data_IF_062124901346
#
_entry.id   IF_062124901346
#
_cell.length_a   1.000
_cell.length_b   1.000
_cell.length_c   1.000
_cell.angle_alpha   90.00
_cell.angle_beta   90.00
_cell.angle_gamma   90.00
#
_symmetry.space_group_name_H-M   'P 1'
#
loop_
_entity.id
_entity.type
_entity.pdbx_description
1 polymer ?
#
# COMPACT_ATOMS: atom_id res chain seq x y z
N UNK A 1 5.71 25.46 7.62
CA UNK A 1 6.28 23.84 8.29
C UNK A 1 7.42 24.17 8.49
N UNK A 2 8.25 23.71 9.71
CA UNK A 2 9.72 24.05 10.41
C UNK A 2 10.62 22.99 9.47
N UNK A 3 11.72 23.72 9.56
CA UNK A 3 13.02 22.89 9.10
C UNK A 3 12.76 21.28 9.39
N UNK A 4 12.64 21.53 9.91
CA UNK A 4 13.02 19.79 10.98
C UNK A 4 11.68 18.79 10.12
N UNK A 5 10.54 19.14 10.39
CA UNK A 5 9.28 18.37 9.63
C UNK A 5 9.50 18.40 8.05
N UNK A 6 9.72 19.25 7.46
CA UNK A 6 10.76 18.92 5.85
C UNK A 6 11.67 17.68 6.03
N UNK A 7 12.27 17.96 6.77
CA UNK A 7 13.78 16.72 6.72
C UNK A 7 13.31 15.55 7.67
N UNK A 8 12.36 15.44 8.35
CA UNK A 8 11.77 14.23 9.09
C UNK A 8 10.98 13.48 7.64
N UNK A 9 10.44 13.95 6.80
CA UNK A 9 9.66 13.66 5.62
C UNK A 9 10.50 13.48 4.71
N UNK A 10 11.42 14.09 4.65
CA UNK A 10 12.81 13.46 3.67
C UNK A 10 13.33 12.55 3.86
N UNK A 11 13.80 12.71 5.28
CA UNK A 11 14.98 11.28 5.43
C UNK A 11 13.77 9.91 5.39
N UNK A 12 12.51 9.92 5.79
CA UNK A 12 11.46 8.59 5.66
C UNK A 12 11.48 8.32 4.10
N UNK A 13 11.01 9.48 3.27
CA UNK A 13 11.24 8.96 1.93
C UNK A 13 12.51 8.21 1.26
N UNK A 14 13.41 8.71 1.36
CA UNK A 14 14.66 8.15 1.07
C UNK A 14 15.11 6.92 1.54
N UNK A 15 14.64 7.13 2.72
CA UNK A 15 15.07 5.53 3.64
C UNK A 15 14.12 4.72 2.86
N UNK A 16 13.14 4.84 2.89
CA UNK A 16 12.21 4.30 1.92
C UNK A 16 12.33 3.56 0.62
N UNK A 17 12.84 4.71 0.02
CA UNK A 17 13.84 4.00 -1.44
C UNK A 17 14.56 3.60 -1.45
N UNK A 18 15.33 3.62 -0.48
CA UNK A 18 16.88 3.05 0.00
C UNK A 18 16.62 1.62 0.10
N UNK A 19 15.64 1.44 0.84
CA UNK A 19 14.97 -0.34 0.59
C UNK A 19 14.16 -1.00 0.29
N UNK A 20 13.14 0.18 -1.04
CA UNK A 20 13.01 -0.43 -2.19
C UNK A 20 13.58 -1.18 -3.59
N UNK A 21 15.49 -0.29 -2.80
CA UNK A 21 15.88 -0.90 -4.53
C UNK A 21 16.95 -2.43 -3.68
N UNK A 22 16.73 -2.48 -1.83
CA UNK A 22 17.10 -3.48 -1.44
C UNK A 22 16.91 -4.64 -1.52
N UNK A 23 15.39 -4.75 -1.62
CA UNK A 23 14.42 -6.27 -1.25
C UNK A 23 14.69 -6.63 -2.61
N UNK A 24 14.44 -5.79 -3.79
CA UNK A 24 14.34 -6.69 -5.20
C UNK A 24 15.72 -7.82 -5.59
N UNK A 25 16.99 -7.38 -5.29
CA UNK A 25 17.89 -8.75 -5.22
C UNK A 25 17.42 -9.71 -4.33
N UNK A 26 17.35 -9.34 -3.06
CA UNK A 26 17.35 -10.15 -1.87
C UNK A 26 15.95 -11.41 -2.48
N UNK A 27 14.98 -10.64 -2.53
CA UNK A 27 14.12 -11.70 -3.18
C UNK A 27 14.31 -12.51 -4.28
N UNK A 28 15.35 -12.61 -5.44
CA UNK A 28 15.82 -13.17 -6.25
C UNK A 28 16.98 -13.77 -5.98
N UNK A 29 17.61 -13.72 -4.60
CA UNK A 29 17.83 -14.64 -3.85
C UNK A 29 17.66 -16.21 -3.32
N UNK A 30 16.46 -16.00 -2.71
CA UNK A 30 15.27 -16.78 -2.02
C UNK A 30 14.18 -17.19 -3.58
N UNK A 31 13.71 -16.69 -4.02
CA UNK A 31 12.66 -17.45 -5.21
C UNK A 31 12.93 -17.12 -6.16
N UNK A 32 12.03 -18.07 -7.06
CA UNK A 32 12.11 -17.94 -8.50
C UNK A 32 11.30 -16.88 -9.17
N UNK A 33 11.70 -16.30 -10.65
CA UNK A 33 11.10 -15.16 -10.87
C UNK A 33 9.93 -14.99 -11.25
N UNK A 34 9.12 -16.13 -11.08
CA UNK A 34 7.30 -16.55 -11.21
C UNK A 34 6.99 -15.99 -10.08
N UNK A 35 7.41 -16.37 -8.42
CA UNK A 35 7.05 -16.34 -7.94
C UNK A 35 6.83 -14.22 -7.53
N UNK A 36 8.14 -13.84 -8.18
CA UNK A 36 8.38 -12.80 -7.67
C UNK A 36 7.44 -11.61 -8.78
N UNK A 37 6.91 -12.23 -10.41
CA UNK A 37 6.19 -12.01 -10.70
C UNK A 37 4.71 -11.76 -10.60
N UNK A 38 4.74 -12.98 -9.78
CA UNK A 38 3.19 -13.00 -8.62
C UNK A 38 2.66 -11.82 -7.44
N UNK A 39 4.27 -11.87 -6.84
CA UNK A 39 4.10 -10.45 -5.44
C UNK A 39 4.12 -9.76 -6.44
N UNK A 40 4.37 -8.95 -7.84
CA UNK A 40 4.60 -7.82 -8.35
C UNK A 40 2.75 -7.66 -8.96
N UNK A 41 2.30 -8.48 -9.43
CA UNK A 41 0.95 -8.32 -9.47
C UNK A 41 0.08 -8.06 -8.43
N UNK A 42 0.33 -8.81 -7.41
CA UNK A 42 -0.26 -8.37 -5.87
C UNK A 42 -0.20 -7.35 -5.51
N UNK A 43 1.26 -6.39 -5.79
CA UNK A 43 1.21 -4.81 -5.60
C UNK A 43 0.58 -3.96 -6.76
N UNK A 44 0.25 -4.40 -7.67
CA UNK A 44 -0.08 -3.63 -9.15
C UNK A 44 -1.97 -4.24 -8.65
N UNK A 45 -2.49 -4.88 -8.28
CA UNK A 45 -3.45 -5.25 -7.89
C UNK A 45 -4.21 -3.80 -6.62
N UNK A 46 -3.13 -3.66 -5.66
CA UNK A 46 -3.56 -3.28 -4.58
C UNK A 46 -3.84 -1.73 -4.94
N UNK A 47 -3.49 -1.40 -5.73
CA UNK A 47 -2.99 -0.01 -6.24
C UNK A 47 -4.68 -0.06 -6.39
N UNK A 48 -4.93 -0.65 -7.55
CA UNK A 48 -6.65 -0.80 -8.09
C UNK A 48 -7.37 -0.47 -7.07
N UNK A 49 -7.40 -2.13 -6.41
CA UNK A 49 -8.24 -2.14 -5.08
C UNK A 49 -8.37 -0.70 -4.02
N UNK A 50 -7.45 0.15 -4.19
CA UNK A 50 -7.38 1.23 -3.05
C UNK A 50 -8.13 2.09 -4.23
N UNK A 51 -7.56 2.44 -5.38
CA UNK A 51 -8.15 3.54 -5.81
C UNK A 51 -10.10 3.34 -6.06
N UNK A 52 -10.25 1.69 -6.27
CA UNK A 52 -11.66 1.92 -6.66
C UNK A 52 -12.52 1.91 -5.01
N UNK A 53 -11.65 1.06 -3.70
CA UNK A 53 -12.64 1.10 -2.91
C UNK A 53 -12.72 2.41 -2.15
N UNK A 54 -11.86 3.10 -1.89
CA UNK A 54 -12.10 4.65 -1.79
C UNK A 54 -12.76 5.84 -2.68
N UNK A 55 -12.93 5.42 -3.72
CA UNK A 55 -13.59 6.42 -4.34
C UNK A 55 -13.44 8.04 -4.20
N UNK A 56 -11.94 7.78 -3.98
CA UNK A 56 -11.54 9.40 -4.15
C UNK A 56 -11.89 9.93 -2.26
N UNK A 57 -12.60 8.99 -1.54
CA UNK A 57 -12.77 9.84 -0.15
C UNK A 57 -11.39 10.05 0.80
N UNK A 58 -10.52 9.77 0.36
CA UNK A 58 -9.07 9.45 0.89
C UNK A 58 -9.06 11.47 0.64
N UNK A 59 -8.91 11.42 -0.78
CA UNK A 59 -8.88 13.08 -1.26
C UNK A 59 -9.27 13.88 -0.94
N UNK A 60 -11.03 13.65 -0.66
CA UNK A 60 -11.96 14.60 0.01
C UNK A 60 -11.52 14.87 1.26
N UNK A 61 -10.56 13.70 2.23
CA UNK A 61 -10.54 13.99 3.58
C UNK A 61 -9.00 14.99 3.72
N UNK A 62 -8.51 15.24 2.62
CA UNK A 62 -7.36 15.60 2.84
C UNK A 62 -7.61 17.13 2.56
N UNK A 63 -8.93 17.49 1.38
CA UNK A 63 -9.42 18.81 0.97
C UNK A 63 -10.39 19.36 1.80
N UNK A 64 -10.76 18.59 2.14
CA UNK A 64 -11.61 19.32 3.65
C UNK A 64 -11.77 19.26 4.95
N UNK A 65 -10.23 18.59 5.13
CA UNK A 65 -9.22 18.36 6.39
C UNK A 65 -9.18 19.78 7.74
N UNK A 66 -8.94 20.98 6.75
CA UNK A 66 -8.62 22.22 7.18
C UNK A 66 -10.20 23.46 7.19
N UNK A 67 -11.14 22.61 6.69
CA UNK A 67 -12.20 23.37 6.75
C UNK A 67 -13.13 22.57 7.38
N UNK A 68 -13.06 21.50 7.81
CA UNK A 68 -13.95 21.32 9.12
C UNK A 68 -13.85 21.13 10.19
N UNK A 69 -15.39 21.91 10.35
CA UNK A 69 -14.75 21.81 12.16
C UNK A 69 -14.89 21.19 12.81
N UNK A 70 -15.61 19.54 12.75
CA UNK A 70 -15.14 18.07 13.44
C UNK A 70 -14.36 17.28 12.66
N UNK A 71 -13.21 17.18 12.49
CA UNK A 71 -12.20 16.20 12.12
C UNK A 71 -12.39 15.08 12.50
N UNK A 72 -12.74 14.94 13.17
CA UNK A 72 -13.16 12.95 14.04
C UNK A 72 -14.52 12.78 13.26
N UNK A 73 -15.81 13.27 13.06
CA UNK A 73 -16.62 13.22 12.40
C UNK A 73 -16.33 13.13 10.86
N UNK A 74 -15.29 14.28 10.30
CA UNK A 74 -15.37 13.68 9.26
C UNK A 74 -14.14 12.79 8.45
N UNK A 75 -13.31 12.09 9.40
CA UNK A 75 -12.49 11.02 9.37
C UNK A 75 -13.50 9.95 9.58
N UNK A 76 -14.55 9.61 10.53
CA UNK A 76 -15.15 8.42 10.31
C UNK A 76 -16.30 8.47 9.76
N UNK A 77 -16.70 9.25 8.92
CA UNK A 77 -17.70 9.69 7.79
C UNK A 77 -17.26 9.10 6.47
N UNK A 78 -15.61 10.04 6.11
CA UNK A 78 -15.07 9.24 4.54
C UNK A 78 -14.15 7.61 5.36
N UNK A 79 -13.66 7.69 5.80
CA UNK A 79 -13.35 6.16 6.23
C UNK A 79 -13.92 4.56 6.37
N UNK A 80 -15.09 5.05 7.05
CA UNK A 80 -15.99 3.96 7.23
C UNK A 80 -16.75 2.98 5.97
N UNK A 81 -17.34 3.77 5.30
CA UNK A 81 -18.10 3.16 3.88
C UNK A 81 -17.11 2.43 3.07
N UNK A 82 -15.44 2.93 2.58
CA UNK A 82 -13.95 2.18 2.20
C UNK A 82 -13.80 1.05 2.91
N UNK A 83 -13.96 0.86 4.63
CA UNK A 83 -13.81 0.56 5.00
C UNK A 83 -14.42 -1.33 5.13
N UNK A 84 -15.92 -0.86 5.35
CA UNK A 84 -17.31 -2.32 5.49
C UNK A 84 -17.27 -2.77 3.99
N UNK A 85 -16.83 -1.74 2.75
CA UNK A 85 -16.76 -2.19 1.02
C UNK A 85 -16.06 -3.62 1.39
N UNK A 86 -14.52 -2.62 2.04
CA UNK A 86 -13.21 -3.75 2.01
C UNK A 86 -13.43 -4.56 2.70
N UNK A 87 -14.27 -4.85 4.01
CA UNK A 87 -14.29 -6.29 4.85
C UNK A 87 -15.48 -6.97 4.32
N UNK A 88 -16.39 -6.72 3.35
CA UNK A 88 -17.38 -7.10 2.90
C UNK A 88 -16.84 -8.00 1.93
N UNK A 89 -16.15 -7.57 1.07
CA UNK A 89 -15.18 -8.33 -0.44
C UNK A 89 -14.30 -9.19 0.24
N UNK A 90 -13.45 -8.68 1.33
CA UNK A 90 -12.67 -9.79 2.02
C UNK A 90 -13.28 -11.13 2.58
N UNK A 91 -14.43 -10.54 3.27
CA UNK A 91 -15.03 -12.12 3.70
C UNK A 91 -15.91 -12.90 2.65
N UNK A 92 -16.46 -12.56 1.59
CA UNK A 92 -16.77 -13.05 0.54
C UNK A 92 -15.63 -13.97 -0.38
N UNK A 93 -14.41 -13.04 -0.40
CA UNK A 93 -13.47 -13.93 -0.76
C UNK A 93 -12.89 -14.99 -0.26
N UNK A 94 -12.97 -14.85 1.16
CA UNK A 94 -12.29 -15.97 2.02
C UNK A 94 -12.95 -17.13 2.33
N UNK A 95 -14.76 -16.99 1.68
CA UNK A 95 -15.43 -17.92 1.93
C UNK A 95 -14.99 -18.82 0.46
N UNK A 96 -14.04 -18.69 0.03
CA UNK A 96 -13.50 -19.75 -1.03
C UNK A 96 -11.69 -19.24 -1.21
N UNK A 97 -11.26 -19.38 -0.49
CA UNK A 97 -9.74 -18.86 -0.47
C UNK A 97 -8.76 -18.88 -1.07
N UNK A 98 -8.95 -20.33 -1.85
CA UNK A 98 -8.08 -19.98 -3.33
C UNK A 98 -8.30 -19.16 -4.83
N UNK A 99 -9.57 -18.71 -4.44
CA UNK A 99 -10.28 -18.17 -5.41
C UNK A 99 -9.62 -16.80 -6.13
N UNK A 100 -9.09 -16.14 -4.94
CA UNK A 100 -7.89 -14.69 -5.23
C UNK A 100 -6.32 -15.44 -5.70
N UNK A 101 -6.33 -16.55 -5.44
CA UNK A 101 -4.79 -16.84 -6.09
C UNK A 101 -5.10 -17.63 -7.40
N UNK A 102 -6.21 -18.05 -7.74
CA UNK A 102 -6.35 -18.66 -8.93
C UNK A 102 -6.54 -17.72 -9.95
N UNK A 103 -7.48 -16.26 -9.69
CA UNK A 103 -7.84 -15.08 -10.55
C UNK A 103 -6.27 -14.40 -10.72
N UNK A 104 -5.72 -13.99 -9.78
CA UNK A 104 -4.39 -13.01 -9.63
C UNK A 104 -3.28 -14.13 -9.86
N UNK A 105 -3.36 -14.80 -9.80
CA UNK A 105 -1.48 -15.21 -9.82
C UNK A 105 -1.78 -17.24 -11.33
N UNK A 106 -2.99 -17.63 -11.29
CA UNK A 106 -3.44 -18.66 -11.89
C UNK A 106 -2.86 -19.88 -10.98
N UNK A 107 -3.01 -20.04 -9.64
CA UNK A 107 -2.21 -20.82 -8.49
C UNK A 107 -3.62 -21.19 -7.93
N UNK A 108 -4.01 -22.57 -7.76
CA UNK A 108 -5.08 -23.05 -6.84
C UNK A 108 -4.41 -22.99 -5.79
N UNK A 109 -3.70 -21.98 -4.40
CA UNK A 109 -3.15 -22.03 -3.14
C UNK A 109 -4.10 -21.32 -2.38
N UNK A 110 -5.08 -22.03 -1.20
CA UNK A 110 -5.54 -21.26 -0.36
C UNK A 110 -4.83 -20.40 0.22
N UNK A 111 -3.63 -21.05 0.86
CA UNK A 111 -2.55 -20.13 1.72
C UNK A 111 -2.06 -18.85 1.31
N UNK A 112 -1.95 -18.65 -0.56
CA UNK A 112 -1.56 -17.88 -1.09
C UNK A 112 -2.81 -17.04 -1.33
N UNK A 113 -3.77 -17.35 -1.46
CA UNK A 113 -5.18 -16.50 -1.48
C UNK A 113 -4.94 -15.86 -0.63
N UNK A 114 -5.28 -16.35 0.83
CA UNK A 114 -5.68 -15.86 2.51
C UNK A 114 -4.77 -14.77 2.24
N UNK A 115 -3.12 -14.67 2.14
CA UNK A 115 -1.87 -14.01 1.73
C UNK A 115 -2.45 -12.75 1.07
N UNK A 116 -2.44 -13.05 -0.07
CA UNK A 116 -3.21 -11.84 -0.90
C UNK A 116 -4.33 -11.03 -0.62
N UNK A 117 -5.72 -11.83 0.08
CA UNK A 117 -6.74 -11.00 1.17
C UNK A 117 -6.48 -10.29 1.87
N UNK A 118 -5.39 -10.58 3.04
CA UNK A 118 -4.67 -9.77 3.83
C UNK A 118 -3.85 -8.72 3.79
N UNK A 119 -2.87 -9.03 2.30
CA UNK A 119 -2.91 -7.86 1.91
C UNK A 119 -2.97 -6.81 1.57
N UNK A 120 -4.27 -6.87 0.47
CA UNK A 120 -5.24 -5.84 -0.23
C UNK A 120 -5.96 -4.87 0.74
N UNK A 121 -6.43 -5.83 2.16
CA UNK A 121 -6.69 -5.22 2.92
C UNK A 121 -6.22 -4.10 4.00
N UNK A 122 -5.05 -4.56 3.71
CA UNK A 122 -4.21 -3.90 5.07
C UNK A 122 -4.08 -2.30 4.78
N UNK A 123 -4.17 -2.15 3.18
CA UNK A 123 -3.64 -1.14 2.61
C UNK A 123 -4.88 -0.06 2.75
N UNK A 124 -5.97 -0.32 2.55
CA UNK A 124 -6.99 0.95 3.34
C UNK A 124 -6.91 1.95 4.60
N UNK A 125 -6.65 0.76 5.63
CA UNK A 125 -6.27 1.35 6.99
C UNK A 125 -4.91 2.35 6.67
N UNK A 126 -4.14 1.95 6.35
CA UNK A 126 -2.44 2.27 6.04
C UNK A 126 -2.52 3.61 5.50
N UNK A 127 -3.45 3.44 4.41
CA UNK A 127 -3.82 4.61 3.37
C UNK A 127 -4.34 6.05 4.04
N UNK A 128 -5.37 5.52 4.91
CA UNK A 128 -6.22 6.72 5.51
C UNK A 128 -5.74 7.25 7.00
N UNK A 129 -4.97 6.64 7.80
CA UNK A 129 -3.97 6.66 8.67
C UNK A 129 -2.78 7.51 8.86
N UNK A 130 -1.72 7.44 7.11
CA UNK A 130 -1.09 8.04 6.55
C UNK A 130 -1.95 9.16 6.42
N UNK A 131 -2.45 9.12 5.92
CA UNK A 131 -3.27 10.65 5.58
C UNK A 131 -3.09 11.72 6.70
N UNK A 132 -4.17 11.23 7.83
CA UNK A 132 -4.43 11.57 9.39
C UNK A 132 -3.06 12.31 10.05
N UNK A 133 -1.72 11.07 10.09
CA UNK A 133 -0.73 11.67 10.54
C UNK A 133 0.26 12.91 9.50
N UNK A 134 0.52 12.71 8.19
CA UNK A 134 0.40 13.99 7.29
C UNK A 134 -0.17 14.82 7.46
N UNK A 135 -1.87 15.17 7.98
CA UNK A 135 -2.49 16.54 8.32
C UNK A 135 -2.61 16.86 9.39
N UNK A 136 -2.02 16.22 10.46
CA UNK A 136 -1.17 16.58 11.79
C UNK A 136 -0.06 17.17 12.11
N UNK A 137 0.50 17.05 10.51
CA UNK A 137 2.00 17.27 10.86
C UNK A 137 3.33 16.46 11.70
N UNK A 138 2.69 15.29 11.53
CA UNK A 138 3.54 14.26 12.68
C UNK A 138 4.69 13.39 11.66
N UNK A 139 5.45 14.24 10.98
CA UNK A 139 6.86 14.41 9.91
C UNK A 139 7.22 12.65 10.52
N UNK A 140 7.68 12.60 11.78
CA UNK A 140 8.49 11.21 12.31
C UNK A 140 7.86 10.30 12.14
N UNK A 141 6.30 10.69 12.69
CA UNK A 141 5.55 9.14 12.61
C UNK A 141 5.03 8.65 10.89
N UNK A 142 4.65 9.66 10.51
CA UNK A 142 4.39 9.13 9.02
C UNK A 142 6.11 8.75 8.16
N UNK A 143 6.68 9.08 8.27
CA UNK A 143 8.06 8.48 7.75
C UNK A 143 8.61 7.16 8.49
N UNK A 144 8.48 7.05 9.53
CA UNK A 144 8.34 5.99 10.32
C UNK A 144 7.51 4.52 9.42
N UNK A 145 6.10 4.43 9.96
CA UNK A 145 4.92 4.22 9.11
C UNK A 145 5.79 3.40 7.72
N UNK A 146 5.69 4.16 7.25
CA UNK A 146 6.26 4.53 5.60
C UNK A 146 7.84 3.20 5.57
N UNK A 147 8.90 2.75 6.46
CA UNK A 147 9.71 2.29 6.51
C UNK A 147 9.14 0.53 7.19
N UNK A 148 8.41 0.75 8.11
CA UNK A 148 7.96 -0.56 8.91
C UNK A 148 7.74 -1.54 7.61
N UNK A 149 6.74 -1.64 6.78
CA UNK A 149 6.68 -2.80 6.12
C UNK A 149 8.15 -3.54 4.96
N UNK A 150 8.30 -2.13 4.95
CA UNK A 150 9.58 -2.74 4.17
C UNK A 150 10.99 -3.39 4.96
N UNK A 151 11.11 -2.92 6.00
CA UNK A 151 12.02 -3.37 7.25
C UNK A 151 11.20 -4.74 7.86
N UNK A 152 9.85 -5.06 7.63
CA UNK A 152 9.61 -6.18 7.97
C UNK A 152 9.75 -7.65 6.96
N UNK A 153 9.18 -6.74 5.48
CA UNK A 153 10.10 -7.86 4.44
C UNK A 153 11.81 -7.89 4.55
N UNK A 154 12.28 -7.41 5.14
CA UNK A 154 13.74 -7.31 4.94
C UNK A 154 14.08 -8.21 5.99
N UNK A 155 13.63 -7.96 7.08
CA UNK A 155 13.85 -9.48 8.17
C UNK A 155 13.03 -10.47 7.93
N UNK A 156 11.94 -10.16 7.40
CA UNK A 156 10.79 -11.83 7.94
C UNK A 156 11.41 -12.73 6.80
N UNK A 157 12.03 -12.40 5.56
CA UNK A 157 12.42 -12.77 4.71
C UNK A 157 13.66 -13.58 4.78
N UNK A 158 15.10 -13.36 5.08
CA UNK A 158 15.88 -14.00 5.80
C UNK A 158 15.62 -15.16 6.87
N UNK A 159 14.68 -14.15 7.63
CA UNK A 159 14.12 -15.44 9.15
C UNK A 159 13.32 -16.61 8.71
N UNK A 160 12.59 -16.36 7.80
CA UNK A 160 11.70 -17.75 7.33
C UNK A 160 12.14 -18.09 5.91
N UNK A 161 13.35 -18.41 5.68
CA UNK A 161 13.40 -18.61 3.99
C UNK A 161 14.62 -19.51 4.54
N UNK A 162 15.46 -18.78 5.12
CA UNK A 162 16.84 -18.35 5.94
C UNK A 162 17.10 -19.45 6.64
N UNK A 163 16.30 -19.24 7.85
CA UNK A 163 16.51 -19.45 9.40
C UNK A 163 15.73 -20.72 9.55
N UNK A 164 14.50 -20.39 9.36
CA UNK A 164 13.35 -21.32 9.84
C UNK A 164 12.96 -22.39 8.42
N UNK A 165 13.74 -22.47 7.35
CA UNK A 165 13.49 -23.45 6.37
C UNK A 165 12.29 -23.46 5.71
N UNK A 166 11.08 -22.59 5.60
CA UNK A 166 10.50 -22.78 5.14
C UNK A 166 10.85 -22.85 3.17
N UNK A 167 9.92 -23.42 2.46
CA UNK A 167 9.47 -23.87 1.13
C UNK A 167 9.67 -21.88 0.88
N UNK A 168 10.61 -21.94 -0.16
CA UNK A 168 10.54 -20.83 -0.85
C UNK A 168 9.18 -20.87 -2.31
N UNK A 169 7.98 -20.50 -1.56
CA UNK A 169 7.07 -20.67 -2.47
C UNK A 169 5.96 -19.46 -2.73
N UNK A 170 4.94 -19.44 -3.37
CA UNK A 170 4.32 -18.18 -3.53
C UNK A 170 3.29 -17.87 -2.25
N UNK A 171 3.08 -18.86 -1.51
CA UNK A 171 2.28 -18.84 -0.54
C UNK A 171 2.89 -18.27 0.87
N UNK A 172 4.13 -18.60 1.20
CA UNK A 172 5.29 -17.80 2.27
C UNK A 172 5.26 -16.55 1.66
N UNK A 173 5.80 -16.32 0.33
CA UNK A 173 5.76 -15.26 -0.17
C UNK A 173 4.89 -14.14 0.29
N UNK A 174 3.63 -14.37 -0.45
CA UNK A 174 2.52 -13.59 -0.03
C UNK A 174 2.37 -13.44 1.19
N UNK A 175 2.63 -14.25 2.58
CA UNK A 175 1.97 -14.56 4.10
C UNK A 175 3.16 -13.39 4.07
N UNK A 176 4.38 -13.48 4.13
CA UNK A 176 5.53 -12.42 4.08
C UNK A 176 5.02 -10.72 3.75
N UNK A 177 4.35 -10.66 2.75
CA UNK A 177 4.13 -8.93 2.17
C UNK A 177 2.90 -8.98 3.07
N UNK A 178 2.19 -9.86 3.33
CA UNK A 178 1.27 -9.47 3.91
C UNK A 178 1.34 -8.83 5.75
N UNK A 179 1.89 -10.20 6.41
CA UNK A 179 2.68 -9.79 7.53
C UNK A 179 3.16 -8.39 8.34
N UNK A 180 3.71 -7.92 7.26
CA UNK A 180 5.11 -6.56 6.73
C UNK A 180 4.14 -5.76 6.74
N UNK A 181 3.09 -5.58 6.23
CA UNK A 181 1.86 -4.40 5.82
C UNK A 181 1.03 -4.68 7.01
N UNK A 182 0.75 -6.23 7.19
CA UNK A 182 -0.40 -5.91 8.97
C UNK A 182 0.95 -5.39 10.06
N UNK A 183 1.92 -5.60 10.26
CA UNK A 183 2.74 -4.83 11.18
C UNK A 183 2.49 -3.24 10.90
N UNK A 184 2.66 -2.84 9.75
CA UNK A 184 2.39 -1.30 9.43
C UNK A 184 1.24 -0.84 9.83
N UNK A 185 0.43 -1.38 9.60
CA UNK A 185 -1.24 -1.23 9.86
C UNK A 185 -1.25 -0.95 11.21
N UNK A 186 -0.77 -2.08 12.16
CA UNK A 186 -1.01 -2.18 13.56
C UNK A 186 0.05 -0.78 14.07
N UNK A 187 1.20 -0.63 13.47
CA UNK A 187 1.80 0.79 14.05
C UNK A 187 1.18 1.76 13.80
N UNK A 188 0.36 1.96 13.11
CA UNK A 188 -0.22 2.92 12.35
C UNK A 188 -1.64 3.22 13.46
N UNK A 189 -2.11 2.05 13.44
CA UNK A 189 -3.32 1.94 14.08
C UNK A 189 -2.76 2.35 16.13
N UNK A 190 -1.95 1.99 16.26
CA UNK A 190 -1.39 2.25 17.76
C UNK A 190 -0.68 3.35 17.83
N UNK A 191 -0.36 4.33 16.60
CA UNK A 191 0.21 5.55 16.38
C UNK A 191 -1.26 6.25 16.69
N UNK A 192 -2.25 5.98 16.26
CA UNK A 192 -3.38 6.96 16.01
C UNK A 192 -4.51 6.47 17.03
N UNK A 193 -3.91 6.02 17.95
CA UNK A 193 -4.92 5.10 19.25
C UNK A 193 -5.93 6.00 19.77
N UNK A 194 -5.34 7.65 20.10
CA UNK A 194 -6.14 8.34 21.13
C UNK A 194 -7.13 9.11 19.80
N UNK A 195 -6.75 9.31 18.47
CA UNK A 195 -7.32 9.94 17.93
C UNK A 195 -8.88 8.98 17.59
N UNK A 196 -8.60 7.59 17.26
CA UNK A 196 -9.33 6.30 16.72
C UNK A 196 -10.23 6.17 18.02
N UNK A 197 -10.14 5.94 19.31
CA UNK A 197 -10.96 6.49 20.13
C UNK A 197 -12.13 7.83 20.24
N UNK A 198 -11.67 8.91 20.42
CA UNK A 198 -12.48 10.25 19.71
C UNK A 198 -13.26 9.85 18.35
N UNK A 199 -13.09 9.41 17.19
CA UNK A 199 -13.51 8.98 16.16
C UNK A 199 -14.38 7.80 16.00
N UNK A 200 -14.53 6.97 17.51
CA UNK A 200 -15.79 5.69 18.02
C UNK A 200 -16.81 6.51 18.35
N UNK A 201 -16.61 7.43 18.65
CA UNK A 201 -17.82 8.21 19.35
C UNK A 201 -19.00 9.27 18.42
N UNK A 202 -17.67 9.69 17.50
CA UNK A 202 -17.91 10.76 16.50
C UNK A 202 -19.40 10.52 15.83
N UNK A 203 -20.43 11.24 15.62
CA UNK A 203 -21.06 10.95 14.58
C UNK A 203 -21.22 10.74 13.25
N UNK A 204 -21.72 9.68 12.43
CA UNK A 204 -21.74 9.83 10.91
C UNK A 204 -22.41 10.66 10.45
N UNK A 205 -21.79 11.61 9.53
CA UNK A 205 -22.73 12.70 8.66
C UNK A 205 -22.98 12.27 7.25
N UNK A 206 -23.90 11.73 6.54
CA UNK A 206 -24.34 11.62 5.37
C UNK A 206 -24.39 13.10 4.59
N UNK A 207 -24.33 14.15 4.89
CA UNK A 207 -23.95 15.15 3.87
C UNK A 207 -22.38 15.43 4.00
N UNK A 208 -21.58 15.10 4.76
CA UNK A 208 -20.35 15.34 4.39
C UNK A 208 -19.95 13.65 3.57
N UNK A 209 -20.67 12.89 3.59
CA UNK A 209 -20.08 11.51 2.91
C UNK A 209 -20.90 11.80 1.06
N UNK A 210 -22.05 12.69 1.11
CA UNK A 210 -22.40 13.17 -0.34
C UNK A 210 -21.50 14.35 -0.87
N UNK A 211 -20.67 15.17 -0.06
CA UNK A 211 -19.62 16.26 -0.26
C UNK A 211 -18.73 15.15 -0.76
N UNK A 212 -18.35 14.45 0.08
CA UNK A 212 -16.97 13.55 -0.36
C UNK A 212 -16.80 12.41 -1.41
N UNK A 213 -18.07 12.29 -1.64
CA UNK A 213 -18.06 11.22 -2.99
C UNK A 213 -18.71 12.09 -4.53
N UNK A 214 -19.20 13.44 -4.29
CA UNK A 214 -19.14 14.63 -5.40
C UNK A 214 -17.48 15.11 -6.01
N UNK A 215 -16.84 15.19 -4.96
CA UNK A 215 -15.54 15.33 -5.28
C UNK A 215 -14.59 14.24 -5.54
N UNK A 216 -14.75 12.80 -4.84
CA UNK A 216 -13.89 11.93 -4.77
C UNK A 216 -14.27 11.00 -6.10
N UNK A 217 -15.27 11.31 -6.27
CA UNK A 217 -15.80 9.85 -7.81
C UNK A 217 -14.74 10.95 -9.06
N UNK A 218 -15.01 11.97 -9.39
CA UNK A 218 -14.29 12.00 -10.80
C UNK A 218 -12.33 12.03 -10.45
N UNK A 219 -12.34 11.86 -9.51
CA UNK A 219 -10.36 11.75 -8.96
C UNK A 219 -10.23 10.65 -8.67
N UNK A 220 -11.30 9.13 -8.52
CA UNK A 220 -11.09 8.18 -8.35
C UNK A 220 -10.91 7.55 -9.85
N UNK A 221 -11.86 8.04 -10.72
CA UNK A 221 -12.21 7.39 -12.10
C UNK A 221 -10.76 7.95 -12.68
N UNK A 222 -10.15 9.62 -12.34
CA UNK A 222 -8.86 9.73 -13.23
C UNK A 222 -7.28 8.74 -12.47
N UNK A 223 -7.77 8.43 -11.40
CA UNK A 223 -6.50 7.86 -10.61
C UNK A 223 -6.64 5.97 -11.02
N UNK A 224 -8.24 5.87 -11.48
CA UNK A 224 -8.20 4.56 -12.52
C UNK A 224 -7.63 4.20 -13.22
N UNK A 225 -7.71 5.52 -14.39
CA UNK A 225 -7.22 5.38 -15.54
C UNK A 225 -5.57 5.58 -15.58
N UNK A 226 -5.27 6.90 -14.57
CA UNK A 226 -3.60 6.68 -14.42
C UNK A 226 -2.98 5.20 -14.00
N UNK A 227 -3.61 4.44 -13.38
CA UNK A 227 -3.33 2.98 -12.56
C UNK A 227 -3.37 1.94 -14.19
N UNK A 228 -4.09 2.27 -14.89
CA UNK A 228 -4.36 1.33 -15.76
C UNK A 228 -3.22 1.72 -17.04
N UNK A 229 -2.79 3.11 -17.21
CA UNK A 229 -1.74 3.22 -18.05
C UNK A 229 -0.52 2.52 -17.27
N UNK A 230 -0.09 3.28 -15.85
CA UNK A 230 0.72 2.87 -14.88
C UNK A 230 1.35 1.53 -14.58
N UNK A 231 0.06 0.73 -14.88
CA UNK A 231 0.24 -0.81 -14.39
C UNK A 231 0.24 -1.77 -16.47
N UNK A 232 -0.40 -0.90 -17.63
CA UNK A 232 -0.53 -1.65 -18.68
C UNK A 232 0.65 -2.78 -19.21
N UNK A 233 2.04 -2.38 -19.00
CA UNK A 233 3.43 -3.42 -19.52
C UNK A 233 3.59 -4.72 -18.34
N UNK A 234 2.62 -4.58 -16.90
CA UNK A 234 2.85 -6.10 -16.31
C UNK A 234 1.72 -6.94 -16.34
N UNK A 235 0.48 -5.70 -16.95
CA UNK A 235 -0.65 -6.95 -17.22
C UNK A 235 -0.49 -7.22 -18.74
N UNK A 236 0.42 -6.61 -19.56
CA UNK A 236 0.43 -7.24 -20.84
C UNK A 236 1.96 -8.23 -21.06
N UNK A 237 2.39 -8.41 -20.35
CA UNK A 237 3.68 -9.09 -19.88
C UNK A 237 3.14 -10.64 -19.15
N UNK A 238 2.11 -10.39 -18.03
CA UNK A 238 1.45 -11.24 -17.29
C UNK A 238 0.70 -11.63 -18.97
N UNK A 239 0.02 -11.59 -19.95
CA UNK A 239 -0.59 -12.21 -20.87
C UNK A 239 -0.09 -13.08 -21.83
N UNK A 240 1.31 -11.73 -22.19
CA UNK A 240 1.65 -12.66 -23.57
C UNK A 240 3.29 -13.02 -23.47
N UNK A 241 3.79 -12.65 -22.10
CA UNK A 241 4.76 -13.29 -22.16
C UNK A 241 5.27 -14.59 -20.49
N UNK A 242 3.81 -14.16 -19.39
CA UNK A 242 4.38 -15.29 -18.46
C UNK A 242 4.70 -14.27 -17.74
N UNK A 243 4.49 -15.08 -15.95
CA UNK A 243 4.96 -14.76 -15.03
C UNK A 243 6.43 -14.40 -14.53
N UNK A 244 7.20 -15.33 -15.12
CA UNK A 244 8.73 -15.39 -15.16
C UNK A 244 9.46 -13.96 -15.88
N UNK A 245 8.85 -14.09 -17.15
CA UNK A 245 9.45 -12.43 -17.95
C UNK A 245 9.06 -11.33 -16.93
N UNK A 246 7.42 -11.39 -16.32
CA UNK A 246 7.08 -10.30 -15.19
C UNK A 246 8.09 -9.95 -14.42
N UNK A 247 8.32 -10.96 -13.75
CA UNK A 247 9.73 -11.23 -12.80
C UNK A 247 10.51 -10.10 -13.15
N UNK A 248 11.22 -10.75 -13.87
CA UNK A 248 12.53 -10.41 -14.54
C UNK A 248 12.55 -8.73 -14.58
N UNK A 249 11.87 -8.25 -15.79
CA UNK A 249 11.16 -7.11 -16.01
C UNK A 249 11.23 -6.16 -15.12
N UNK A 250 10.44 -6.34 -13.46
CA UNK A 250 9.90 -6.04 -12.52
C UNK A 250 11.32 -5.78 -11.69
N UNK A 251 11.85 -6.45 -12.22
CA UNK A 251 13.47 -5.79 -10.90
C UNK A 251 14.63 -5.72 -11.88
N UNK A 252 14.20 -5.37 -13.09
CA UNK A 252 15.19 -4.83 -13.94
C UNK A 252 14.55 -2.92 -13.82
N UNK A 253 13.37 -2.88 -13.47
CA UNK A 253 12.52 -1.55 -13.12
C UNK A 253 13.15 -0.85 -12.07
N UNK A 254 13.13 -2.26 -10.76
CA UNK A 254 13.33 -1.95 -9.65
C UNK A 254 14.54 -1.03 -9.17
N UNK A 255 15.88 -1.38 -10.52
CA UNK A 255 17.22 -0.65 -10.33
C UNK A 255 17.21 0.65 -10.98
N UNK A 256 15.89 0.48 -12.66
CA UNK A 256 15.81 2.14 -13.03
C UNK A 256 15.39 3.32 -11.82
N UNK A 257 14.33 2.12 -11.12
CA UNK A 257 13.49 3.59 -10.05
C UNK A 257 15.43 4.06 -9.10
N UNK A 258 16.15 3.39 -8.74
CA UNK A 258 17.35 4.04 -8.42
C UNK A 258 17.57 5.37 -9.07
N UNK A 259 17.94 5.31 -10.26
CA UNK A 259 18.41 5.95 -11.09
C UNK A 259 17.38 7.74 -10.72
N UNK A 260 16.09 7.57 -10.61
CA UNK A 260 14.78 8.31 -10.20
C UNK A 260 15.23 8.93 -8.71
N UNK A 261 15.71 7.83 -8.08
CA UNK A 261 16.17 8.58 -6.67
C UNK A 261 17.33 9.60 -6.78
N UNK A 262 18.35 9.35 -7.53
CA UNK A 262 19.26 10.58 -7.57
C UNK A 262 18.82 11.73 -8.66
N UNK A 263 17.95 11.45 -9.43
CA UNK A 263 17.36 12.39 -10.19
C UNK A 263 16.84 13.49 -8.62
N UNK A 264 15.82 12.57 -8.60
CA UNK A 264 15.06 13.45 -7.48
C UNK A 264 15.26 14.30 -6.63
N UNK A 265 16.35 13.27 -5.35
CA UNK A 265 17.78 14.15 -4.91
C UNK A 265 18.56 15.30 -5.43
N UNK A 266 18.93 15.41 -6.50
CA UNK A 266 19.23 16.09 -7.43
C UNK A 266 18.52 17.64 -7.46
N UNK A 267 17.32 16.98 -8.05
CA UNK A 267 16.32 18.71 -8.61
C UNK A 267 16.26 19.08 -7.31
N UNK A 268 15.94 18.51 -5.76
CA UNK A 268 15.76 18.98 -4.96
C UNK A 268 16.60 19.48 -4.35
N UNK A 269 17.78 19.23 -4.27
CA UNK A 269 19.23 20.19 -4.07
C UNK A 269 19.46 21.65 -4.89
N UNK A 270 19.20 21.27 -6.36
CA UNK A 270 19.35 22.33 -7.64
C UNK A 270 18.36 23.13 -7.82
N UNK A 271 17.10 23.29 -7.85
CA UNK A 271 16.19 23.96 -7.82
C UNK A 271 16.29 25.34 -7.15
N UNK A 272 16.66 25.34 -6.08
CA UNK A 272 16.63 26.85 -5.21
C UNK A 272 17.83 27.81 -5.93
N UNK A 273 18.98 27.28 -6.50
CA UNK A 273 20.13 27.59 -7.44
C UNK A 273 19.79 27.84 -8.89
#
# INVERSE_FOLDING_TARGET
MDTKEILGYAAGSIGSAVLAVIIPPLLSWYFPADDIGRIVLMQTAAGLTVSVLCLGLDQAYVREYYAAADKDTLFKTLFLPPLLSAAAIAALLLSRPSLPSEILFSLDDAAAGIGLVLFELSFLPIRFLLLVLRMEGRALAFSSAQLVPKLAILLLLPLTVGLLHFPANTAVLTAVYALANLAAAAFLLFQNRCRLKAVRHAPFSPAVLHRGLRYGIPIALSSIAYWGLASADRLFLKKYAGLEQLGVYSMGISFGGAALLFQSIFSTVWTPY
#
